data_IF_322263429189
#
_entry.id   IF_322263429189
#
_cell.length_a   1.000
_cell.length_b   1.000
_cell.length_c   1.000
_cell.angle_alpha   90.00
_cell.angle_beta   90.00
_cell.angle_gamma   90.00
#
_symmetry.space_group_name_H-M   'P 1'
#
loop_
_entity.id
_entity.type
_entity.pdbx_description
1 polymer ?
#
# COMPACT_ATOMS: atom_id res chain seq x y z
N UNK A 1 6.18 -14.86 9.70
CA UNK A 1 7.48 -15.56 8.70
C UNK A 1 6.58 -16.91 8.66
N UNK A 2 6.80 -17.83 10.23
CA UNK A 2 6.42 -19.25 10.39
C UNK A 2 4.98 -19.68 9.88
N UNK A 3 4.00 -18.85 9.72
CA UNK A 3 3.07 -18.94 8.78
C UNK A 3 3.05 -19.36 7.20
N UNK A 4 3.74 -18.09 6.97
CA UNK A 4 3.99 -18.17 5.68
C UNK A 4 5.08 -19.48 5.05
N UNK A 5 5.81 -20.03 5.86
CA UNK A 5 6.98 -21.41 5.36
C UNK A 5 5.63 -22.42 5.73
N UNK A 6 5.06 -22.80 6.79
CA UNK A 6 4.16 -23.88 6.61
C UNK A 6 2.90 -23.56 6.07
N UNK A 7 2.68 -22.93 5.25
CA UNK A 7 1.68 -22.81 4.17
C UNK A 7 2.31 -23.49 2.78
N UNK A 8 3.29 -22.75 2.68
CA UNK A 8 4.44 -23.10 1.71
C UNK A 8 4.98 -24.52 1.25
N UNK A 9 5.49 -24.67 2.91
CA UNK A 9 5.82 -26.14 2.76
C UNK A 9 4.62 -27.45 2.61
N UNK A 10 3.17 -26.76 3.22
CA UNK A 10 2.10 -28.09 3.35
C UNK A 10 1.81 -27.81 1.78
N UNK A 11 1.59 -27.15 1.32
CA UNK A 11 1.65 -26.86 -0.44
C UNK A 11 2.61 -27.49 -1.42
N UNK A 12 3.77 -27.88 -1.06
CA UNK A 12 4.81 -28.59 -1.49
C UNK A 12 5.81 -27.70 -2.31
N UNK A 13 5.60 -26.72 -2.06
CA UNK A 13 6.87 -25.50 -2.29
C UNK A 13 8.01 -25.55 -1.14
N UNK A 14 9.09 -25.35 -2.10
CA UNK A 14 10.10 -25.15 -0.82
C UNK A 14 10.30 -23.67 -1.04
N UNK A 15 10.20 -23.00 0.38
CA UNK A 15 10.47 -21.33 0.22
C UNK A 15 11.91 -20.88 0.08
N UNK A 16 13.02 -22.01 -0.07
CA UNK A 16 14.28 -21.75 -0.65
C UNK A 16 14.64 -21.82 -2.71
N UNK A 17 12.94 -21.91 -2.69
CA UNK A 17 13.07 -21.98 -4.30
C UNK A 17 12.72 -20.39 -4.86
N UNK A 18 12.65 -19.34 -4.04
CA UNK A 18 12.73 -18.46 -4.00
C UNK A 18 13.78 -17.21 -3.49
N UNK A 19 14.36 -16.57 -4.65
CA UNK A 19 15.20 -15.97 -3.80
C UNK A 19 15.24 -14.73 -3.12
N UNK A 20 13.71 -14.03 -2.93
CA UNK A 20 13.34 -13.08 -1.71
C UNK A 20 11.58 -13.20 -1.49
N UNK A 21 11.35 -12.55 -1.00
CA UNK A 21 10.09 -12.06 -0.01
C UNK A 21 9.89 -10.97 0.14
N UNK A 22 8.94 -10.21 -0.18
CA UNK A 22 8.29 -9.31 -0.45
C UNK A 22 6.58 -9.31 1.24
N UNK A 23 6.94 -8.55 1.91
CA UNK A 23 6.05 -8.54 2.87
C UNK A 23 5.37 -7.32 3.42
N UNK A 24 4.14 -7.34 3.60
CA UNK A 24 3.52 -5.90 4.56
C UNK A 24 3.56 -4.82 3.41
N UNK A 25 2.85 -5.10 2.90
CA UNK A 25 2.43 -4.53 1.43
C UNK A 25 3.68 -3.70 0.63
N UNK A 26 4.68 -4.36 0.74
CA UNK A 26 6.25 -4.16 0.59
C UNK A 26 7.00 -3.13 1.14
N UNK A 27 7.15 -2.88 2.95
CA UNK A 27 7.64 -2.90 3.57
C UNK A 27 9.27 -3.20 3.94
N UNK A 28 8.99 -4.62 4.32
CA UNK A 28 9.53 -5.64 4.28
C UNK A 28 10.13 -7.15 3.44
N UNK A 29 11.85 -6.78 3.12
CA UNK A 29 11.75 -7.90 2.07
C UNK A 29 12.78 -8.70 2.86
N UNK A 30 12.66 -10.48 2.70
CA UNK A 30 13.28 -11.35 3.33
C UNK A 30 13.92 -12.29 2.10
N UNK A 31 15.33 -12.86 2.84
CA UNK A 31 15.86 -13.65 1.68
C UNK A 31 15.83 -15.16 2.44
N UNK A 32 15.75 -15.87 1.37
CA UNK A 32 15.96 -17.59 1.96
C UNK A 32 17.09 -17.98 2.68
N UNK A 33 17.16 -18.36 3.35
CA UNK A 33 18.41 -18.33 4.32
C UNK A 33 18.38 -20.69 4.36
N UNK A 34 19.32 -20.99 3.60
CA UNK A 34 20.18 -22.58 3.94
C UNK A 34 20.50 -22.45 5.64
N UNK A 35 20.89 -21.55 6.34
CA UNK A 35 21.56 -21.34 7.60
C UNK A 35 20.86 -22.14 8.68
N UNK A 36 19.66 -22.16 8.81
CA UNK A 36 19.16 -22.81 9.77
C UNK A 36 17.79 -22.83 9.86
N UNK A 37 17.46 -24.31 9.88
CA UNK A 37 15.98 -24.98 9.93
C UNK A 37 14.95 -23.88 10.92
N UNK A 38 15.42 -23.59 12.00
CA UNK A 38 14.62 -22.19 12.77
C UNK A 38 14.34 -21.28 12.43
N UNK A 39 15.10 -20.88 11.72
CA UNK A 39 15.07 -19.51 10.68
C UNK A 39 15.31 -19.79 9.40
N UNK A 40 14.45 -19.82 8.45
CA UNK A 40 14.74 -20.36 7.49
C UNK A 40 14.38 -18.91 6.48
N UNK A 41 14.03 -17.55 7.20
CA UNK A 41 13.91 -16.40 6.57
C UNK A 41 15.30 -15.62 7.24
N UNK A 42 15.68 -14.68 6.33
CA UNK A 42 16.53 -13.87 6.54
C UNK A 42 16.05 -11.88 6.55
N UNK A 43 15.49 -11.20 7.02
CA UNK A 43 14.99 -9.70 6.89
C UNK A 43 16.76 -9.26 6.51
N UNK A 44 16.33 -8.24 5.37
CA UNK A 44 17.03 -7.27 4.95
C UNK A 44 17.40 -5.70 6.02
N UNK A 45 18.07 -5.92 6.53
CA UNK A 45 18.26 -5.00 7.18
C UNK A 45 18.52 -3.10 6.19
N UNK A 46 18.48 -3.36 5.26
CA UNK A 46 19.16 -2.05 4.56
C UNK A 46 17.47 -1.53 3.45
N UNK A 47 16.73 -2.29 3.35
CA UNK A 47 15.71 -2.25 2.76
C UNK A 47 14.75 -1.25 2.83
N UNK A 48 15.00 -0.63 4.20
CA UNK A 48 13.90 0.25 4.77
C UNK A 48 14.99 1.91 3.73
N UNK A 49 15.93 2.03 3.81
CA UNK A 49 16.75 2.86 3.52
C UNK A 49 16.74 3.27 2.10
N UNK A 50 16.51 2.09 1.81
CA UNK A 50 16.75 1.94 -0.23
C UNK A 50 15.55 2.22 -0.59
N UNK A 51 14.13 2.24 0.40
CA UNK A 51 13.14 2.37 -0.25
C UNK A 51 12.30 3.19 -0.24
N UNK A 52 13.15 4.05 0.93
CA UNK A 52 12.51 5.30 1.63
C UNK A 52 13.16 6.44 0.65
N UNK A 53 14.29 6.48 -0.04
CA UNK A 53 14.81 7.19 -0.77
C UNK A 53 14.11 7.06 -1.46
N UNK A 54 13.19 6.54 -2.86
CA UNK A 54 12.88 6.34 -4.11
C UNK A 54 11.66 6.37 -3.77
N UNK A 55 10.44 6.40 -2.24
CA UNK A 55 8.92 6.90 -1.97
C UNK A 55 8.83 8.05 -1.26
N UNK A 56 10.17 8.75 -1.03
CA UNK A 56 9.61 10.35 -0.70
C UNK A 56 9.00 10.77 0.74
N UNK A 57 8.77 9.20 1.15
CA UNK A 57 8.33 9.17 2.39
C UNK A 57 7.35 9.79 2.82
N UNK A 58 7.25 11.07 4.06
CA UNK A 58 6.06 11.92 4.19
C UNK A 58 5.61 12.94 3.38
N UNK A 59 6.83 13.23 2.23
CA UNK A 59 6.13 14.30 1.11
C UNK A 59 5.15 13.49 0.36
N UNK A 60 5.46 12.41 -0.32
CA UNK A 60 4.63 11.54 -0.93
C UNK A 60 3.35 11.52 -0.10
N UNK A 61 3.17 11.56 1.07
CA UNK A 61 1.92 11.09 1.28
C UNK A 61 1.11 11.95 1.26
N UNK A 62 1.77 13.60 2.06
CA UNK A 62 1.04 14.79 1.99
C UNK A 62 0.41 14.85 0.55
N UNK A 63 1.17 14.60 -0.52
CA UNK A 63 1.00 14.59 -2.06
C UNK A 63 -0.29 14.09 -2.32
N UNK A 64 -0.49 12.56 -1.22
CA UNK A 64 -1.53 12.10 -1.62
C UNK A 64 -2.72 12.00 -1.18
N UNK A 65 -2.58 12.41 -0.27
CA UNK A 65 -3.75 13.15 0.75
C UNK A 65 -4.29 14.35 -0.39
N UNK A 66 -3.05 15.23 -0.19
CA UNK A 66 -4.07 16.44 -1.41
C UNK A 66 -4.25 16.36 -2.55
N UNK A 67 -4.04 15.03 -3.50
CA UNK A 67 -4.62 14.51 -4.39
C UNK A 67 -5.92 14.30 -4.31
N UNK A 68 -6.06 13.47 -3.41
CA UNK A 68 -7.80 12.70 -3.02
C UNK A 68 -8.59 13.55 -3.03
N UNK A 69 -8.57 14.68 -1.94
CA UNK A 69 -9.17 15.71 -1.76
C UNK A 69 -9.24 16.74 -3.16
N UNK A 70 -8.59 16.73 -4.12
CA UNK A 70 -8.55 17.36 -5.57
C UNK A 70 -9.76 17.21 -6.68
N UNK A 71 -9.50 15.47 -6.07
CA UNK A 71 -10.27 14.49 -7.66
C UNK A 71 -11.77 14.86 -7.11
N UNK A 72 -11.99 14.36 -5.47
CA UNK A 72 -13.74 14.94 -4.99
C UNK A 72 -14.16 16.22 -5.39
N UNK A 73 -13.58 17.53 -5.23
CA UNK A 73 -13.40 18.80 -5.01
C UNK A 73 -13.92 18.81 -6.93
N UNK A 74 -13.59 18.45 -7.64
CA UNK A 74 -13.63 18.92 -8.82
C UNK A 74 -15.12 18.33 -9.21
N UNK A 75 -15.92 17.84 -8.17
CA UNK A 75 -17.43 17.57 -8.44
C UNK A 75 -18.23 18.17 -7.03
N UNK A 76 -17.71 19.00 -6.20
CA UNK A 76 -18.17 19.31 -5.44
C UNK A 76 -18.03 20.65 -5.50
N UNK A 77 -18.50 21.02 -6.51
CA UNK A 77 -18.26 22.69 -6.38
C UNK A 77 -19.28 23.75 -5.98
N UNK A 78 -20.34 23.00 -5.05
CA UNK A 78 -21.04 23.29 -4.31
C UNK A 78 -21.04 23.10 -2.72
N UNK A 79 -20.24 24.05 -2.08
CA UNK A 79 -20.59 24.10 0.06
C UNK A 79 -19.49 23.85 0.97
N UNK A 80 -19.12 24.16 1.83
CA UNK A 80 -18.44 23.83 3.14
C UNK A 80 -18.92 22.39 3.34
N UNK A 81 -18.43 21.21 2.82
CA UNK A 81 -18.55 19.74 3.55
C UNK A 81 -17.25 19.89 4.10
N UNK A 82 -17.33 18.62 5.28
CA UNK A 82 -16.47 17.60 5.65
C UNK A 82 -15.75 17.15 4.63
N UNK A 83 -14.20 16.61 4.75
CA UNK A 83 -13.14 16.04 4.09
C UNK A 83 -13.76 14.75 3.49
N UNK A 84 -14.35 14.64 2.27
CA UNK A 84 -14.63 13.33 2.15
C UNK A 84 -14.03 12.15 2.25
N UNK A 85 -12.62 12.26 1.96
CA UNK A 85 -11.29 11.13 2.26
C UNK A 85 -10.66 11.68 3.37
N UNK A 86 -10.61 11.29 4.33
CA UNK A 86 -9.38 11.11 5.32
C UNK A 86 -8.27 10.07 5.55
N UNK A 87 -7.13 10.24 5.70
CA UNK A 87 -6.42 9.05 6.20
C UNK A 87 -6.77 7.77 7.19
N UNK A 88 -6.64 6.96 6.75
CA UNK A 88 -6.61 5.85 8.07
C UNK A 88 -5.04 5.61 8.52
N UNK A 89 -4.94 6.18 9.48
CA UNK A 89 -3.61 5.71 10.14
C UNK A 89 -3.15 4.55 10.65
N UNK A 90 -4.54 3.50 11.18
CA UNK A 90 -4.37 2.66 11.75
C UNK A 90 -3.54 1.54 10.81
N UNK A 91 -4.56 1.50 9.55
CA UNK A 91 -3.84 0.61 8.77
C UNK A 91 -2.61 0.84 7.57
N UNK A 92 -2.71 2.21 7.54
CA UNK A 92 -1.55 3.14 6.87
C UNK A 92 -0.13 2.44 7.48
N UNK A 93 0.88 2.50 6.20
CA UNK A 93 2.01 1.91 6.76
C UNK A 93 3.03 2.95 6.16
N UNK A 94 4.12 3.01 6.16
CA UNK A 94 5.19 3.91 5.80
C UNK A 94 5.27 3.83 4.26
N UNK A 95 4.82 2.93 3.62
CA UNK A 95 5.19 3.11 2.21
C UNK A 95 3.20 2.19 1.74
N UNK A 96 2.60 1.85 2.66
CA UNK A 96 1.18 1.85 2.28
C UNK A 96 0.29 3.13 2.79
N UNK A 97 -0.04 3.39 1.85
CA UNK A 97 -1.29 4.38 2.43
C UNK A 97 -2.76 3.99 2.17
N UNK A 98 -3.36 4.13 3.02
CA UNK A 98 -4.83 3.51 2.94
C UNK A 98 -5.65 5.44 3.30
N UNK A 99 -7.27 5.27 2.74
CA UNK A 99 -8.18 6.39 3.04
C UNK A 99 -9.46 5.60 3.49
N UNK A 100 -10.17 6.73 4.15
CA UNK A 100 -11.46 6.51 4.38
C UNK A 100 -12.23 7.28 3.49
N UNK A 101 -13.19 6.66 2.80
CA UNK A 101 -14.03 7.37 1.99
C UNK A 101 -15.41 7.74 3.16
N UNK A 102 -15.62 8.80 3.28
CA UNK A 102 -17.03 9.08 4.15
C UNK A 102 -18.24 9.22 3.07
N UNK A 103 -17.86 9.71 2.07
CA UNK A 103 -18.89 9.99 0.97
C UNK A 103 -19.21 9.13 -0.54
N UNK A 104 -19.29 7.78 -0.56
CA UNK A 104 -18.60 6.88 -1.65
C UNK A 104 -19.14 7.63 -3.21
N UNK A 105 -20.37 8.70 -3.03
CA UNK A 105 -21.31 9.17 -4.27
C UNK A 105 -20.05 10.32 -4.95
N UNK A 106 -19.38 10.59 -4.22
CA UNK A 106 -18.46 11.87 -4.51
C UNK A 106 -17.18 11.51 -5.49
N UNK A 107 -16.67 9.58 -5.18
CA UNK A 107 -15.77 9.81 -5.57
C UNK A 107 -15.80 9.10 -6.92
N UNK A 108 -15.07 9.43 -8.25
CA UNK A 108 -15.04 8.64 -9.49
C UNK A 108 -15.12 6.94 -9.75
N UNK A 109 -15.54 6.94 -10.12
CA UNK A 109 -15.33 5.05 -10.70
C UNK A 109 -13.92 5.08 -10.99
N UNK A 110 -13.39 3.86 -10.09
CA UNK A 110 -11.94 3.34 -9.97
C UNK A 110 -10.83 3.17 -11.21
N UNK A 111 -11.99 3.05 -12.32
CA UNK A 111 -11.10 2.86 -13.57
C UNK A 111 -11.08 4.37 -14.14
N UNK A 112 -11.62 5.45 -13.62
CA UNK A 112 -11.24 7.11 -13.77
C UNK A 112 -10.26 7.21 -12.82
N UNK A 113 -10.30 6.83 -11.58
CA UNK A 113 -9.34 7.40 -10.76
C UNK A 113 -7.80 6.53 -10.94
N UNK A 114 -8.01 5.34 -11.58
CA UNK A 114 -6.20 4.86 -11.74
C UNK A 114 -6.08 5.72 -13.10
N UNK A 115 -6.88 6.22 -13.72
CA UNK A 115 -6.81 6.96 -15.10
C UNK A 115 -5.87 8.18 -14.47
N UNK A 116 -6.78 8.69 -13.74
CA UNK A 116 -5.95 10.38 -13.02
C UNK A 116 -4.75 10.01 -12.08
N UNK A 117 -4.61 8.89 -11.39
CA UNK A 117 -3.31 8.63 -10.88
C UNK A 117 -2.27 8.61 -12.38
N UNK A 118 -2.47 7.45 -13.02
CA UNK A 118 -1.35 7.56 -14.18
C UNK A 118 -1.21 8.63 -14.75
N UNK A 119 -2.12 10.08 -15.08
CA UNK A 119 -1.51 10.92 -15.59
C UNK A 119 -0.51 11.70 -14.78
N UNK A 120 -1.21 11.58 -13.58
CA UNK A 120 -0.10 12.31 -12.44
C UNK A 120 0.93 11.46 -11.64
N UNK A 121 1.91 10.38 -12.71
CA UNK A 121 2.79 9.74 -12.15
C UNK A 121 2.33 8.80 -10.74
N UNK A 122 1.55 8.58 -10.32
CA UNK A 122 1.18 8.52 -8.77
C UNK A 122 0.75 7.11 -8.92
N UNK A 123 0.52 6.22 -9.61
CA UNK A 123 0.07 4.34 -10.18
C UNK A 123 1.05 3.76 -9.91
N UNK A 124 2.68 4.62 -9.80
CA UNK A 124 4.06 4.15 -9.94
C UNK A 124 4.76 3.66 -7.99
N UNK A 125 4.14 4.80 -7.51
CA UNK A 125 4.89 5.09 -6.35
C UNK A 125 4.04 4.57 -5.13
N UNK A 126 2.65 4.28 -4.95
CA UNK A 126 1.96 3.36 -4.10
C UNK A 126 1.06 2.16 -4.63
N UNK A 127 1.37 0.94 -3.47
CA UNK A 127 -0.29 0.54 -3.38
C UNK A 127 -1.09 1.13 -2.77
N UNK A 128 -2.46 1.11 -3.80
CA UNK A 128 -3.42 1.96 -3.11
C UNK A 128 -4.24 0.82 -2.68
N UNK A 129 -4.55 0.71 -1.68
CA UNK A 129 -5.57 -0.77 -1.30
C UNK A 129 -6.71 0.32 -1.18
N UNK A 130 -7.41 0.16 -1.69
CA UNK A 130 -8.92 0.52 -1.37
C UNK A 130 -9.57 -0.52 -0.54
N UNK A 131 -9.90 -0.04 0.71
CA UNK A 131 -10.51 -0.03 1.87
C UNK A 131 -11.68 0.33 0.85
N UNK A 132 -12.84 -0.78 0.64
CA UNK A 132 -13.87 -0.88 0.19
C UNK A 132 -14.78 -0.67 1.01
N UNK A 133 -15.50 0.43 1.40
CA UNK A 133 -16.73 0.94 1.57
C UNK A 133 -17.45 -0.01 1.61
N UNK A 134 -17.70 -1.20 2.87
CA UNK A 134 -18.78 -2.08 2.96
C UNK A 134 -20.15 -1.39 2.20
N UNK A 135 -20.63 -2.27 1.61
CA UNK A 135 -22.12 -2.27 1.04
C UNK A 135 -22.56 -2.86 2.21
N UNK A 136 -23.73 -2.52 2.99
CA UNK A 136 -24.35 -2.70 3.67
C UNK A 136 -25.70 -1.96 3.56
#
# INVERSE_FOLDING_TARGET
MAEIHSFLVSNGVNPSDFDAFICNSGADLYYSSSHSEDNPFVSDLYYHSHIEYRWGGEGLRKTLAKWASSIIDKKAASKNEEHVVTEDEEISTNYCYAFNIHKPGLVPPVKELRKLMRIHALFRHCLFVYLLAEES
#
